data_IF_939932758776
#
_entry.id   IF_939932758776
#
_cell.length_a   1.000
_cell.length_b   1.000
_cell.length_c   1.000
_cell.angle_alpha   90.00
_cell.angle_beta   90.00
_cell.angle_gamma   90.00
#
_symmetry.space_group_name_H-M   'P 1'
#
loop_
_entity.id
_entity.type
_entity.pdbx_description
1 polymer ?
#
# COMPACT_ATOMS: atom_id res chain seq x y z
N UNK A 1 -20.26 12.64 3.98
CA UNK A 1 -19.10 12.71 3.60
C UNK A 1 -17.70 12.39 4.07
N UNK A 2 -17.32 11.59 3.43
CA UNK A 2 -15.84 11.47 3.83
C UNK A 2 -14.94 12.79 3.78
N UNK A 3 -14.02 12.88 4.52
CA UNK A 3 -13.38 13.97 4.59
C UNK A 3 -12.49 14.28 3.61
N UNK A 4 -11.76 15.52 3.26
CA UNK A 4 -11.13 16.10 1.86
C UNK A 4 -9.72 15.46 2.22
N UNK A 5 -8.97 14.93 1.27
CA UNK A 5 -7.83 14.09 1.15
C UNK A 5 -6.69 15.03 1.74
N UNK A 6 -6.71 15.97 1.22
CA UNK A 6 -5.62 17.40 1.47
C UNK A 6 -5.55 17.73 2.56
N UNK A 7 -7.05 17.79 3.38
CA UNK A 7 -7.00 18.54 4.85
C UNK A 7 -6.47 17.32 5.69
N UNK A 8 -7.02 15.98 5.46
CA UNK A 8 -6.21 14.94 6.47
C UNK A 8 -4.67 14.98 5.92
N UNK A 9 -4.57 14.95 5.05
CA UNK A 9 -2.74 14.82 4.36
C UNK A 9 -2.25 16.35 5.24
N UNK A 10 -2.87 17.27 5.40
CA UNK A 10 -2.12 18.75 6.41
C UNK A 10 -2.44 18.34 7.56
N UNK A 11 -3.00 17.73 7.99
CA UNK A 11 -2.89 17.51 9.66
C UNK A 11 -1.61 16.03 10.02
N UNK A 12 -1.91 15.06 9.41
CA UNK A 12 -1.24 14.00 9.48
C UNK A 12 0.10 13.54 8.79
N UNK A 13 0.50 14.31 7.85
CA UNK A 13 1.91 14.66 7.46
C UNK A 13 2.87 14.48 8.28
N UNK A 14 2.88 15.84 9.38
CA UNK A 14 3.67 15.64 10.04
C UNK A 14 3.76 14.91 11.98
N UNK A 15 2.58 14.11 12.36
CA UNK A 15 2.25 13.88 13.15
C UNK A 15 1.43 12.85 13.28
N UNK A 16 2.19 11.29 13.04
CA UNK A 16 0.91 10.30 12.69
C UNK A 16 2.27 9.21 13.19
N UNK A 17 1.70 8.53 14.07
CA UNK A 17 2.39 7.14 14.52
C UNK A 17 3.01 6.08 13.72
N UNK A 18 2.44 6.08 12.50
CA UNK A 18 2.90 5.20 11.53
C UNK A 18 4.34 6.06 10.85
N UNK A 19 5.07 7.29 10.80
CA UNK A 19 6.29 8.13 9.85
C UNK A 19 7.53 7.34 11.29
N UNK A 20 8.24 7.11 10.42
CA UNK A 20 9.84 6.73 10.75
C UNK A 20 10.69 7.44 9.93
N UNK A 21 11.36 8.95 11.01
CA UNK A 21 11.94 9.64 10.65
C UNK A 21 13.57 9.29 10.93
N UNK A 22 14.54 9.30 10.01
CA UNK A 22 15.72 9.07 10.28
C UNK A 22 17.26 9.89 10.11
N UNK A 23 17.92 10.23 10.47
CA UNK A 23 18.78 11.53 10.27
C UNK A 23 19.35 11.01 8.42
N UNK A 24 19.45 11.91 8.04
CA UNK A 24 20.04 11.95 6.43
C UNK A 24 19.14 11.39 5.73
N UNK A 25 17.99 10.44 5.81
CA UNK A 25 17.29 9.74 4.99
C UNK A 25 15.71 10.60 4.64
N UNK A 26 14.96 10.52 3.81
CA UNK A 26 13.59 10.18 3.69
C UNK A 26 12.48 9.84 4.85
N UNK A 27 11.70 10.52 5.12
CA UNK A 27 10.80 10.54 6.12
C UNK A 27 9.66 8.99 5.51
N UNK A 28 9.92 8.22 5.95
CA UNK A 28 9.45 6.75 5.97
C UNK A 28 8.18 6.46 6.36
N UNK A 29 7.19 5.66 6.08
CA UNK A 29 5.80 5.40 7.08
C UNK A 29 5.82 3.81 6.63
N UNK A 30 5.05 3.69 7.53
CA UNK A 30 4.53 2.01 8.15
C UNK A 30 2.97 1.80 7.57
N UNK A 31 2.67 2.85 7.11
CA UNK A 31 0.92 2.94 6.93
C UNK A 31 0.36 2.05 5.88
N UNK A 32 -0.54 0.82 5.99
CA UNK A 32 -1.48 0.08 5.59
C UNK A 32 -1.26 0.59 4.18
N UNK A 33 -1.35 0.16 3.09
CA UNK A 33 -1.61 0.64 1.87
C UNK A 33 -0.82 1.63 1.26
N UNK A 34 0.65 1.48 1.56
CA UNK A 34 1.34 2.67 0.97
C UNK A 34 2.30 1.90 0.15
N UNK A 35 2.07 2.23 -1.31
CA UNK A 35 3.48 1.66 -2.14
C UNK A 35 4.45 1.53 -1.89
N UNK A 36 5.59 2.57 -1.86
CA UNK A 36 6.35 3.27 -1.93
C UNK A 36 7.06 2.77 -0.36
N UNK A 37 6.39 3.53 0.78
CA UNK A 37 7.00 3.72 2.37
C UNK A 37 7.46 4.63 2.38
N UNK A 38 7.07 5.90 1.58
CA UNK A 38 7.58 6.91 1.73
C UNK A 38 6.52 7.75 2.10
N UNK A 39 6.08 8.76 3.54
CA UNK A 39 5.71 9.73 3.94
C UNK A 39 5.58 10.77 2.60
N UNK A 40 4.44 10.58 1.50
CA UNK A 40 4.21 11.78 0.89
C UNK A 40 2.79 11.51 0.56
N UNK A 41 2.29 12.78 0.51
CA UNK A 41 0.79 12.63 -0.20
C UNK A 41 -0.20 11.52 -1.40
N UNK A 42 0.81 11.68 -2.33
CA UNK A 42 0.49 10.73 -3.72
C UNK A 42 0.51 9.01 -2.93
N UNK A 43 1.16 8.64 -1.78
CA UNK A 43 1.28 7.30 -1.51
C UNK A 43 0.86 6.92 -0.04
N UNK A 44 0.19 8.12 0.67
CA UNK A 44 -0.22 7.87 1.71
C UNK A 44 -1.73 6.90 1.84
N UNK A 45 -1.72 6.09 3.01
CA UNK A 45 -2.93 5.03 2.44
C UNK A 45 -4.30 5.68 3.90
N UNK A 46 -3.61 5.90 4.67
CA UNK A 46 -4.18 7.14 5.29
C UNK A 46 -5.33 8.50 5.00
N UNK A 47 -4.35 9.11 4.31
CA UNK A 47 -5.15 10.52 3.64
C UNK A 47 -5.77 9.98 2.51
N UNK A 48 -5.45 9.00 1.72
CA UNK A 48 -6.06 8.56 0.39
C UNK A 48 -7.43 8.04 0.73
N UNK A 49 -8.49 8.53 -0.60
CA UNK A 49 -9.66 7.46 -0.46
C UNK A 49 -9.62 6.25 -1.10
N UNK A 50 -8.31 6.22 -2.18
CA UNK A 50 -8.20 5.07 -2.81
C UNK A 50 -6.72 4.65 -2.35
N UNK A 51 -6.16 4.02 -1.69
CA UNK A 51 -5.04 3.53 -1.65
C UNK A 51 -4.64 2.15 -1.91
N UNK A 52 -3.40 1.82 -2.30
CA UNK A 52 -2.89 1.01 -2.79
C UNK A 52 -1.35 0.23 -2.37
N UNK A 53 -1.28 -0.59 -1.97
CA UNK A 53 -0.36 -1.13 -0.95
C UNK A 53 -0.16 -3.22 -1.07
N UNK A 54 1.25 -2.95 -1.39
CA UNK A 54 1.98 -4.66 -1.39
C UNK A 54 2.40 -5.26 -0.08
N UNK A 55 2.39 -6.20 0.20
CA UNK A 55 3.04 -6.41 1.41
C UNK A 55 2.91 -7.95 1.43
N UNK A 56 4.23 -8.40 2.59
CA UNK A 56 4.00 -9.98 3.25
C UNK A 56 3.35 -10.26 4.21
N UNK A 57 2.22 -11.12 3.94
CA UNK A 57 1.63 -11.52 4.86
C UNK A 57 2.22 -13.27 5.53
N UNK A 58 2.48 -13.15 6.76
CA UNK A 58 2.95 -14.47 7.72
C UNK A 58 1.91 -14.89 8.17
N UNK A 59 1.46 -16.26 7.49
CA UNK A 59 0.07 -17.10 8.54
C UNK A 59 1.13 -18.51 9.13
N UNK A 60 1.59 -18.40 10.30
CA UNK A 60 2.13 -19.39 11.22
C UNK A 60 3.80 -19.39 10.07
N UNK A 61 4.07 -20.66 9.36
CA UNK A 61 5.17 -21.08 8.69
C UNK A 61 4.87 -20.22 7.33
N UNK A 62 3.96 -19.99 6.57
CA UNK A 62 3.62 -19.12 5.40
C UNK A 62 3.65 -17.93 5.15
N UNK A 63 4.68 -17.74 4.52
CA UNK A 63 4.82 -16.19 3.85
C UNK A 63 3.84 -16.36 2.24
N UNK A 64 3.14 -15.14 2.34
CA UNK A 64 1.99 -14.95 1.03
C UNK A 64 2.23 -13.73 1.16
N UNK A 65 2.03 -13.05 -0.63
CA UNK A 65 2.27 -11.61 -0.87
C UNK A 65 0.65 -11.09 -0.99
N UNK A 66 0.19 -9.83 -0.80
CA UNK A 66 -0.87 -9.58 -0.47
C UNK A 66 -1.11 -7.85 -1.10
N UNK A 67 -2.24 -7.80 -1.37
CA UNK A 67 -2.46 -6.34 -2.23
C UNK A 67 -3.25 -5.58 -1.43
N UNK A 68 -3.21 -4.87 -0.56
CA UNK A 68 -4.14 -4.25 0.18
C UNK A 68 -4.48 -2.97 -0.33
N UNK A 69 -5.37 -2.56 -1.00
CA UNK A 69 -6.39 -1.77 -1.36
C UNK A 69 -7.60 -1.22 -0.21
N UNK A 70 -8.19 0.22 -0.91
CA UNK A 70 -9.31 0.82 -0.12
C UNK A 70 -10.22 1.53 -0.56
N UNK A 71 -11.32 1.54 0.28
CA UNK A 71 -12.41 2.25 -0.62
C UNK A 71 -13.18 3.18 -0.09
N UNK A 72 -13.71 4.16 -0.75
CA UNK A 72 -14.55 5.29 -0.04
C UNK A 72 -15.47 4.34 1.12
N UNK A 73 -15.28 4.82 2.14
CA UNK A 73 -16.00 4.25 3.74
C UNK A 73 -15.78 4.92 5.13
N UNK A 74 -16.87 5.10 5.85
CA UNK A 74 -16.59 5.82 7.06
C UNK A 74 -15.99 4.70 8.21
N UNK A 75 -16.49 3.60 7.98
CA UNK A 75 -16.34 2.02 8.24
C UNK A 75 -15.00 1.83 9.18
N UNK A 76 -14.04 2.41 9.92
CA UNK A 76 -12.54 1.79 9.80
C UNK A 76 -12.40 0.31 9.08
N UNK A 77 -12.87 -0.32 10.03
CA UNK A 77 -12.59 -1.72 9.90
C UNK A 77 -12.89 -2.46 9.03
N UNK A 78 -13.55 -1.57 7.86
CA UNK A 78 -14.24 -2.56 6.39
C UNK A 78 -13.42 -1.35 5.87
N UNK A 79 -12.53 -0.54 6.06
CA UNK A 79 -11.84 0.40 4.43
C UNK A 79 -10.85 -0.45 4.01
N UNK A 80 -10.40 -0.87 4.45
CA UNK A 80 -9.16 -1.88 3.08
C UNK A 80 -9.58 -3.38 3.22
N UNK A 81 -9.26 -3.82 1.90
CA UNK A 81 -8.80 -5.33 1.57
C UNK A 81 -8.11 -5.41 0.91
N UNK A 82 -8.00 -6.81 1.83
CA UNK A 82 -6.58 -7.58 1.18
C UNK A 82 -7.02 -8.65 0.40
N UNK A 83 -6.26 -8.58 -0.47
CA UNK A 83 -6.02 -10.08 -1.52
C UNK A 83 -4.59 -10.63 -1.52
N UNK A 84 -5.08 -11.81 -1.95
CA UNK A 84 -3.56 -12.38 -2.29
C UNK A 84 -3.16 -12.45 -3.59
N UNK A 85 -2.06 -12.41 -3.63
CA UNK A 85 -1.14 -12.05 -5.04
C UNK A 85 -0.13 -13.46 -5.39
N UNK A 86 -0.47 -14.16 -6.54
CA UNK A 86 0.50 -15.30 -6.76
C UNK A 86 1.90 -15.29 -6.65
N UNK A 87 2.66 -16.12 -6.49
CA UNK A 87 4.55 -15.95 -6.45
C UNK A 87 4.47 -16.22 -7.79
N UNK A 88 3.81 -16.43 -9.08
CA UNK A 88 4.19 -16.84 -10.41
C UNK A 88 3.65 -15.22 -10.68
N UNK A 89 5.18 -14.44 -11.54
CA UNK A 89 4.70 -13.27 -11.99
C UNK A 89 3.50 -12.67 -12.83
N UNK A 90 3.71 -13.96 -14.01
CA UNK A 90 2.77 -13.34 -14.85
C UNK A 90 1.25 -13.48 -14.52
N UNK A 91 0.93 -14.27 -13.44
CA UNK A 91 -0.42 -14.72 -12.27
C UNK A 91 -0.38 -13.48 -11.74
N UNK A 92 0.40 -12.71 -11.28
CA UNK A 92 0.83 -11.50 -10.04
C UNK A 92 0.25 -10.29 -10.86
N UNK A 93 1.27 -10.18 -12.26
CA UNK A 93 1.21 -8.71 -12.54
C UNK A 93 -0.39 -8.75 -13.37
N UNK A 94 -0.92 -9.26 -13.69
CA UNK A 94 -2.13 -9.85 -14.02
C UNK A 94 -3.18 -9.45 -13.26
N UNK A 95 -3.33 -10.01 -12.02
CA UNK A 95 -3.80 -9.29 -10.78
C UNK A 95 -3.60 -8.93 -10.30
N UNK A 96 -2.82 -7.80 -9.96
CA UNK A 96 -2.50 -6.11 -9.19
C UNK A 96 -3.25 -5.29 -10.76
N UNK A 97 -3.05 -5.45 -12.19
CA UNK A 97 -3.37 -4.42 -12.62
C UNK A 97 -5.08 -4.94 -12.91
N UNK A 98 -5.30 -5.50 -13.09
CA UNK A 98 -7.03 -5.65 -13.01
C UNK A 98 -7.61 -5.18 -11.65
N UNK A 99 -6.81 -4.98 -10.14
CA UNK A 99 -7.34 -4.79 -9.36
C UNK A 99 -7.46 -3.01 -9.28
N UNK A 100 -5.96 -2.57 -9.49
CA UNK A 100 -5.68 -0.99 -10.07
C UNK A 100 -6.02 -0.24 -11.07
N UNK A 101 -6.17 -1.03 -12.21
CA UNK A 101 -6.20 -0.14 -13.49
C UNK A 101 -7.54 0.82 -13.41
N UNK A 102 -9.07 0.26 -12.51
CA UNK A 102 -10.16 1.29 -12.49
C UNK A 102 -10.08 2.50 -11.93
N UNK A 103 -8.78 2.01 -10.49
CA UNK A 103 -9.33 2.98 -9.16
C UNK A 103 -7.73 3.67 -8.90
N UNK A 104 -6.78 3.54 -9.45
CA UNK A 104 -5.25 3.92 -9.35
C UNK A 104 -3.96 3.51 -10.54
N UNK A 105 -4.35 3.56 -11.51
CA UNK A 105 -3.98 3.02 -12.63
C UNK A 105 -2.36 3.40 -12.40
N UNK A 106 -2.00 4.62 -11.98
CA UNK A 106 -0.61 5.67 -11.49
C UNK A 106 0.50 4.53 -10.98
N UNK A 107 -0.44 3.69 -9.94
CA UNK A 107 0.26 2.77 -8.79
C UNK A 107 0.66 1.48 -9.61
N UNK A 108 0.03 0.84 -10.29
CA UNK A 108 0.20 -0.05 -11.18
C UNK A 108 2.49 -0.28 -11.41
N UNK A 109 2.89 0.68 -12.51
CA UNK A 109 4.36 0.22 -12.39
C UNK A 109 5.24 0.49 -10.94
N UNK A 110 4.98 1.03 -10.16
CA UNK A 110 4.96 1.27 -8.51
C UNK A 110 4.82 -0.12 -7.97
N UNK A 111 3.51 -0.99 -7.86
CA UNK A 111 3.12 -1.93 -7.80
C UNK A 111 3.85 -3.54 -8.54
N UNK A 112 4.37 -3.35 -9.49
CA UNK A 112 5.39 -4.36 -10.01
C UNK A 112 6.72 -4.39 -9.82
N UNK A 113 6.98 -2.71 -9.45
CA UNK A 113 7.97 -2.76 -8.71
C UNK A 113 8.34 -3.09 -7.37
N UNK A 114 7.75 -3.02 -6.86
CA UNK A 114 7.82 -3.39 -5.13
C UNK A 114 7.13 -5.16 -5.42
N UNK A 115 6.35 -5.71 -6.12
CA UNK A 115 6.51 -7.05 -6.35
C UNK A 115 7.56 -7.72 -6.63
N UNK A 116 8.49 -7.13 -7.26
CA UNK A 116 9.74 -7.83 -8.03
C UNK A 116 10.13 -7.74 -6.69
N UNK A 117 10.78 -6.65 -5.99
CA UNK A 117 11.42 -6.45 -4.88
C UNK A 117 11.10 -7.39 -3.66
N UNK A 118 10.02 -7.75 -3.42
CA UNK A 118 9.25 -8.33 -2.30
C UNK A 118 9.73 -9.91 -2.87
N UNK A 119 9.23 -10.51 -4.38
CA UNK A 119 9.63 -11.76 -4.43
C UNK A 119 10.70 -12.35 -4.37
N UNK A 120 11.68 -11.48 -4.91
CA UNK A 120 13.20 -11.41 -4.56
C UNK A 120 13.61 -12.10 -3.22
N UNK A 121 12.99 -11.38 -2.38
CA UNK A 121 12.70 -11.46 -0.49
C UNK A 121 12.47 -12.96 0.15
N UNK A 122 12.14 -13.44 -0.69
CA UNK A 122 11.42 -15.04 -0.89
C UNK A 122 12.39 -15.68 -0.62
N UNK A 123 13.19 -16.27 0.58
CA UNK A 123 14.24 -17.55 0.39
C UNK A 123 13.79 -18.89 -0.35
N UNK A 124 14.23 -19.60 -1.10
CA UNK A 124 13.93 -20.68 -1.63
C UNK A 124 14.13 -21.93 -0.32
#
# INVERSE_FOLDING_TARGET
>A
MVASQQLIWQCVRNNNSFIQKRANTAAFTTEPGNMTNLNRAGYSGIANVRAGGLTIQTTGNKQTIVLTTSKKTKKPTHRYTTTGVSKNTKKAQKSIKAQLALTRPDLIPLANKKYSAIKKSFRA
#
